data_IF_807379771879
#
_entry.id   IF_807379771879
#
_cell.length_a   1.000
_cell.length_b   1.000
_cell.length_c   1.000
_cell.angle_alpha   90.00
_cell.angle_beta   90.00
_cell.angle_gamma   90.00
#
_symmetry.space_group_name_H-M   'P 1'
#
loop_
_entity.id
_entity.type
_entity.pdbx_description
1 polymer ?
#
# COMPACT_ATOMS: atom_id res chain seq x y z
N UNK A 1 12.32 -2.66 15.38
CA UNK A 1 11.71 -3.46 14.54
C UNK A 1 9.80 -3.24 15.30
N UNK A 2 8.49 -2.46 14.66
CA UNK A 2 7.67 -1.86 15.24
C UNK A 2 7.00 -1.42 14.25
N UNK A 3 6.38 -1.69 12.86
CA UNK A 3 5.55 -0.58 12.77
C UNK A 3 4.63 -1.51 11.52
N UNK A 4 5.13 -2.76 11.22
CA UNK A 4 4.09 -3.85 10.81
C UNK A 4 2.91 -3.89 10.93
N UNK A 5 2.49 -4.43 11.94
CA UNK A 5 1.12 -4.48 12.30
C UNK A 5 0.24 -2.77 12.27
N UNK A 6 1.21 -1.82 12.39
CA UNK A 6 -0.28 -0.86 12.30
C UNK A 6 -0.47 -0.14 10.88
N UNK A 7 0.75 -0.38 10.00
CA UNK A 7 0.71 0.13 8.62
C UNK A 7 -0.14 -0.46 7.90
N UNK A 8 -0.75 -1.78 8.42
CA UNK A 8 -1.56 -2.94 7.78
C UNK A 8 -3.29 -2.71 8.38
N UNK A 9 -3.28 -2.31 9.26
CA UNK A 9 -4.35 -1.70 10.17
C UNK A 9 -4.93 -0.02 10.03
N UNK A 10 -3.83 -0.02 9.43
CA UNK A 10 -4.21 2.17 9.05
C UNK A 10 -5.26 1.94 7.39
N UNK A 11 -4.48 1.23 6.82
CA UNK A 11 -4.83 0.50 5.36
C UNK A 11 -6.31 0.17 4.83
N UNK A 12 -6.44 -0.76 5.79
CA UNK A 12 -7.77 -1.43 5.92
C UNK A 12 -8.51 -0.48 6.54
N UNK A 13 -8.55 0.01 7.84
CA UNK A 13 -8.94 1.44 8.03
C UNK A 13 -9.71 2.51 7.60
N UNK A 14 -9.07 2.97 6.20
CA UNK A 14 -9.06 3.37 4.98
C UNK A 14 -9.93 2.67 3.89
N UNK A 15 -9.69 1.62 3.61
CA UNK A 15 -10.72 0.73 3.06
C UNK A 15 -11.76 0.77 4.20
N UNK A 16 -12.39 0.17 5.40
CA UNK A 16 -14.06 0.20 6.25
C UNK A 16 -14.41 1.49 6.29
N UNK A 17 -13.80 2.70 6.26
CA UNK A 17 -14.35 4.12 6.06
C UNK A 17 -14.40 4.28 4.82
N UNK A 18 -14.29 3.79 4.16
CA UNK A 18 -14.59 4.16 1.89
C UNK A 18 -14.07 5.40 1.67
N UNK A 19 -12.43 5.95 2.29
CA UNK A 19 -11.98 6.46 2.18
C UNK A 19 -11.26 6.29 0.66
N UNK A 20 -10.61 4.90 0.97
CA UNK A 20 -10.06 3.97 -0.57
C UNK A 20 -10.96 2.95 -0.61
N UNK A 21 -10.44 2.59 -1.69
CA UNK A 21 -11.57 1.30 -2.15
C UNK A 21 -11.44 0.32 -1.18
N UNK A 22 -12.02 -1.15 -1.09
CA UNK A 22 -11.83 -1.86 0.10
C UNK A 22 -11.06 -3.12 -0.65
N UNK A 23 -10.78 -3.16 -1.87
CA UNK A 23 -10.13 -3.94 -2.97
C UNK A 23 -8.59 -3.54 -2.85
N UNK A 24 -8.13 -2.22 -2.79
CA UNK A 24 -7.03 -1.84 -3.25
C UNK A 24 -6.31 -1.78 -1.91
N UNK A 25 -7.27 -1.11 -0.48
CA UNK A 25 -6.87 -1.47 0.86
C UNK A 25 -6.35 -2.63 1.15
N UNK A 26 -6.96 -3.76 0.79
CA UNK A 26 -6.42 -5.39 1.07
C UNK A 26 -5.06 -5.34 0.05
N UNK A 27 -5.14 -4.99 -1.08
CA UNK A 27 -3.54 -5.05 -2.10
C UNK A 27 -2.55 -4.48 -1.26
N UNK A 28 -2.64 -2.99 -0.68
CA UNK A 28 -1.57 -2.20 -0.51
C UNK A 28 -1.54 -2.92 0.79
N UNK A 29 -2.36 -3.04 2.10
CA UNK A 29 -2.17 -4.12 3.43
C UNK A 29 -1.35 -5.13 3.05
N UNK A 30 -1.43 -6.04 2.17
CA UNK A 30 -0.82 -6.97 2.03
C UNK A 30 0.56 -6.41 1.06
N UNK A 31 1.07 -5.55 0.72
CA UNK A 31 2.24 -5.26 -0.09
C UNK A 31 3.03 -4.56 1.08
N UNK A 32 2.72 -3.91 2.21
CA UNK A 32 3.41 -3.57 3.72
C UNK A 32 4.18 -4.65 4.03
N UNK A 33 3.69 -5.83 4.02
CA UNK A 33 4.32 -7.07 4.38
C UNK A 33 5.65 -7.31 3.54
N UNK A 34 5.58 -6.62 2.41
CA UNK A 34 7.00 -7.02 1.11
C UNK A 34 8.07 -6.21 1.56
N UNK A 35 7.61 -5.35 2.58
CA UNK A 35 8.97 -4.08 3.10
C UNK A 35 9.75 -5.31 3.82
N UNK A 36 8.83 -6.18 4.98
CA UNK A 36 9.79 -7.15 5.76
C UNK A 36 10.65 -7.68 4.83
N UNK A 37 10.11 -8.43 3.79
CA UNK A 37 10.57 -9.87 2.62
C UNK A 37 12.11 -9.00 2.37
N UNK A 38 12.23 -8.12 1.67
CA UNK A 38 13.11 -6.91 1.15
C UNK A 38 14.31 -6.05 2.11
N UNK A 39 13.72 -6.58 3.44
CA UNK A 39 14.91 -6.05 4.30
C UNK A 39 15.39 -7.41 5.36
N UNK A 40 14.90 -8.75 5.29
CA UNK A 40 15.21 -9.59 5.66
C UNK A 40 15.66 -10.55 4.63
N UNK A 41 15.38 -10.85 3.39
CA UNK A 41 15.76 -12.20 2.39
C UNK A 41 16.25 -11.46 1.59
N UNK A 42 16.96 -10.66 1.37
CA UNK A 42 17.73 -9.73 0.48
C UNK A 42 18.57 -10.65 -0.37
N UNK A 43 18.85 -11.74 0.45
CA UNK A 43 20.00 -13.07 -0.06
C UNK A 43 19.48 -14.31 -0.85
N UNK A 44 17.94 -14.32 -0.94
CA UNK A 44 17.22 -15.02 -1.65
C UNK A 44 15.92 -14.09 -2.69
N UNK A 45 15.84 -13.12 -2.93
CA UNK A 45 15.17 -12.50 -3.71
C UNK A 45 15.41 -12.80 -5.15
N UNK A 46 14.31 -12.66 -6.00
CA UNK A 46 14.82 -12.55 -7.40
C UNK A 46 14.05 -11.04 -7.80
N UNK A 47 15.72 -10.48 -7.98
CA UNK A 47 15.71 -9.41 -8.27
C UNK A 47 14.70 -8.58 -9.74
N UNK A 48 14.40 -9.71 -10.19
CA UNK A 48 13.62 -9.17 -11.69
C UNK A 48 12.58 -9.37 -11.32
N UNK A 49 12.22 -10.13 -10.30
CA UNK A 49 10.39 -9.73 -10.39
C UNK A 49 10.47 -8.26 -9.23
N UNK A 50 11.48 -8.44 -8.23
CA UNK A 50 10.80 -7.12 -7.76
C UNK A 50 11.44 -5.78 -8.27
N UNK A 51 12.35 -5.36 -9.24
CA UNK A 51 12.45 -4.41 -10.20
C UNK A 51 10.76 -4.36 -11.40
N UNK A 52 10.54 -5.68 -12.29
CA UNK A 52 8.86 -5.62 -12.55
C UNK A 52 7.51 -5.20 -11.51
N UNK A 53 7.87 -5.38 -10.07
CA UNK A 53 6.95 -5.31 -9.13
C UNK A 53 6.98 -3.61 -9.22
N UNK A 54 8.05 -2.88 -8.85
CA UNK A 54 8.38 -1.72 -8.66
C UNK A 54 8.36 -0.74 -9.35
N UNK A 55 8.27 -1.01 -10.96
CA UNK A 55 8.69 -0.24 -12.19
C UNK A 55 7.14 -0.59 -13.23
N UNK A 56 6.66 -1.98 -12.89
CA UNK A 56 5.55 -2.02 -14.34
C UNK A 56 4.20 -2.02 -13.58
N UNK A 57 3.83 -2.45 -11.66
CA UNK A 57 3.14 -2.52 -11.31
C UNK A 57 2.76 -1.35 -10.18
N UNK A 58 2.66 -0.11 -10.79
CA UNK A 58 2.70 0.99 -9.64
C UNK A 58 1.15 1.34 -9.62
N UNK A 59 -0.04 0.48 -10.33
CA UNK A 59 -1.18 0.78 -10.77
C UNK A 59 -1.98 1.58 -9.21
N UNK A 60 -1.68 0.41 -8.23
CA UNK A 60 -2.26 0.48 -6.60
C UNK A 60 -1.78 1.92 -6.27
N UNK A 61 -0.73 1.78 -6.23
CA UNK A 61 0.09 3.88 -5.62
C UNK A 61 -0.47 4.64 -6.31
N UNK A 62 -0.88 4.72 -8.01
CA UNK A 62 -1.46 5.65 -8.37
C UNK A 62 -3.37 5.78 -8.04
N UNK A 63 -3.82 5.04 -7.88
CA UNK A 63 -5.34 4.67 -7.32
C UNK A 63 -5.36 5.03 -5.81
N UNK A 64 -4.24 4.35 -5.18
CA UNK A 64 -4.08 5.22 -3.66
C UNK A 64 -4.42 6.80 -3.46
N UNK A 65 -3.03 7.51 -4.54
CA UNK A 65 -2.89 8.99 -4.49
C UNK A 65 -4.12 9.57 -5.29
N UNK A 66 -4.37 8.88 -5.94
CA UNK A 66 -5.85 9.32 -6.77
C UNK A 66 -7.20 9.77 -5.83
N UNK A 67 -7.48 8.43 -5.15
CA UNK A 67 -8.50 8.64 -3.81
C UNK A 67 -7.94 8.82 -3.11
N UNK A 68 -7.41 9.61 -2.55
CA UNK A 68 -6.92 9.97 -1.23
C UNK A 68 -6.60 11.99 -1.45
N UNK A 69 -6.90 11.84 -2.94
CA UNK A 69 -6.55 13.47 -3.11
C UNK A 69 -8.32 13.49 -3.48
N UNK A 70 -8.82 12.90 -4.00
CA UNK A 70 -10.35 13.44 -4.14
C UNK A 70 -10.94 13.42 -2.87
N UNK A 71 -10.87 12.50 -2.11
CA UNK A 71 -11.50 12.43 -0.58
C UNK A 71 -10.82 13.80 0.01
N UNK A 72 -9.83 14.13 0.01
CA UNK A 72 -9.01 15.77 0.49
C UNK A 72 -9.82 17.12 -0.10
N UNK A 73 -10.33 16.71 -1.65
CA UNK A 73 -11.12 17.98 -2.41
C UNK A 73 -12.46 17.86 -1.61
N UNK A 74 -12.82 16.88 -1.29
CA UNK A 74 -14.42 16.57 -1.17
C UNK A 74 -14.57 17.02 0.70
N UNK A 75 -13.04 16.94 1.24
CA UNK A 75 -13.03 17.09 3.00
C UNK A 75 -12.01 18.05 3.22
N UNK A 76 -12.03 19.70 2.75
CA UNK A 76 -10.78 20.50 2.90
C UNK A 76 -11.00 20.93 4.28
N UNK A 77 -11.29 20.59 5.34
CA UNK A 77 -11.89 20.54 6.88
C UNK A 77 -10.96 19.11 7.44
N UNK A 78 -10.44 18.60 7.01
CA UNK A 78 -9.48 17.26 7.88
C UNK A 78 -8.55 17.44 7.68
#
# INVERSE_FOLDING_TARGET
LGVVEHNKDALLLLGTKGIINKELAGRLADATDMRNVLVHGYDHINLNEFYKAITEDLKDLKDFSSQISDFLEKNPQV
#
